data_IF_586554388052
#
_entry.id   IF_586554388052
#
_cell.length_a   1.000
_cell.length_b   1.000
_cell.length_c   1.000
_cell.angle_alpha   90.00
_cell.angle_beta   90.00
_cell.angle_gamma   90.00
#
_symmetry.space_group_name_H-M   'P 1'
#
loop_
_entity.id
_entity.type
_entity.pdbx_description
1 polymer ?
#
# COMPACT_ATOMS: atom_id res chain seq x y z
N UNK A 1 -6.86 23.35 0.41
CA UNK A 1 -6.23 23.08 1.94
C UNK A 1 -6.92 21.94 2.31
N UNK A 2 -8.67 22.06 3.28
CA UNK A 2 -9.09 21.55 3.38
C UNK A 2 -9.58 20.19 3.01
N UNK A 3 -9.58 20.37 1.55
CA UNK A 3 -9.49 19.26 1.07
C UNK A 3 -8.62 18.00 0.87
N UNK A 4 -7.47 18.50 1.47
CA UNK A 4 -6.31 17.49 1.76
C UNK A 4 -6.67 16.88 2.65
N UNK A 5 -7.11 17.65 3.86
CA UNK A 5 -7.29 16.91 5.29
C UNK A 5 -8.35 16.28 5.25
N UNK A 6 -9.18 16.16 4.27
CA UNK A 6 -10.08 14.97 4.40
C UNK A 6 -9.56 14.23 3.66
N UNK A 7 -8.60 13.86 2.63
CA UNK A 7 -8.53 12.92 1.68
C UNK A 7 -7.71 12.31 2.75
N UNK A 8 -6.83 12.78 3.58
CA UNK A 8 -6.54 12.18 4.56
C UNK A 8 -7.27 11.53 5.60
N UNK A 9 -7.79 11.90 6.02
CA UNK A 9 -9.01 11.01 6.84
C UNK A 9 -9.72 10.00 6.14
N UNK A 10 -9.28 9.68 5.19
CA UNK A 10 -10.65 8.68 4.25
C UNK A 10 -9.44 7.45 3.95
N UNK A 11 -9.14 6.39 4.92
CA UNK A 11 -8.11 5.75 4.68
C UNK A 11 -8.37 5.08 3.84
N UNK A 12 -9.30 4.38 3.40
CA UNK A 12 -10.05 3.86 2.07
C UNK A 12 -9.24 4.28 0.75
N UNK A 13 -9.82 5.59 0.86
CA UNK A 13 -9.21 6.50 -0.58
C UNK A 13 -7.53 6.38 -0.34
N UNK A 14 -6.94 6.83 0.56
CA UNK A 14 -5.25 6.36 0.41
C UNK A 14 -4.95 5.03 -0.18
N UNK A 15 -5.81 3.81 0.62
CA UNK A 15 -5.59 2.43 0.45
C UNK A 15 -5.79 2.57 -1.38
N UNK A 16 -6.87 2.93 -2.36
CA UNK A 16 -7.41 3.02 -3.65
C UNK A 16 -5.99 4.03 -4.38
N UNK A 17 -5.42 4.75 -3.70
CA UNK A 17 -4.62 5.26 -4.37
C UNK A 17 -3.25 4.98 -4.32
N UNK A 18 -2.91 3.73 -3.25
CA UNK A 18 -1.82 2.96 -3.24
C UNK A 18 -2.01 1.77 -4.37
N UNK A 19 -3.21 1.33 -4.80
CA UNK A 19 -2.77 0.18 -5.54
C UNK A 19 -2.80 1.10 -7.03
N UNK A 20 -3.87 2.15 -7.12
CA UNK A 20 -3.36 2.67 -8.46
C UNK A 20 -2.14 2.80 -8.91
N UNK A 21 -1.31 3.72 -7.58
CA UNK A 21 -0.14 3.81 -7.89
C UNK A 21 0.68 2.38 -7.97
N UNK A 22 0.81 1.72 -7.03
CA UNK A 22 1.68 0.67 -7.02
C UNK A 22 1.59 -0.31 -7.91
N UNK A 23 0.18 -0.64 -8.38
CA UNK A 23 -0.23 -1.52 -9.65
C UNK A 23 -0.04 -0.85 -10.48
N UNK A 24 -0.28 0.39 -10.58
CA UNK A 24 0.03 1.23 -12.26
C UNK A 24 -1.40 1.02 -13.18
N UNK A 25 -2.52 1.42 -12.20
CA UNK A 25 -3.61 0.89 -12.64
C UNK A 25 -4.26 2.54 -12.39
N UNK A 26 -5.27 2.57 -13.15
CA UNK A 26 -6.13 3.65 -13.40
C UNK A 26 -7.36 3.38 -12.84
N UNK A 27 -8.14 4.38 -12.82
CA UNK A 27 -9.68 4.18 -12.68
C UNK A 27 -10.47 3.81 -13.44
N UNK A 28 -10.27 3.40 -14.72
CA UNK A 28 -10.95 2.99 -15.63
C UNK A 28 -10.89 1.42 -15.29
N UNK A 29 -9.50 1.00 -14.99
CA UNK A 29 -9.26 -0.72 -15.00
C UNK A 29 -9.55 -0.74 -13.74
N UNK A 30 -9.81 -0.13 -12.58
CA UNK A 30 -10.27 -0.66 -11.33
C UNK A 30 -12.19 -0.43 -11.81
N UNK A 31 -12.33 -0.05 -12.35
CA UNK A 31 -14.05 0.32 -12.62
C UNK A 31 -13.86 -1.15 -13.23
N UNK A 32 -13.50 -1.51 -14.48
CA UNK A 32 -13.48 -2.78 -15.00
C UNK A 32 -13.11 -4.08 -14.66
N UNK A 33 -11.97 -4.06 -13.68
CA UNK A 33 -11.77 -5.10 -12.62
C UNK A 33 -12.90 -5.62 -11.60
N UNK A 34 -13.91 -4.59 -10.92
CA UNK A 34 -15.08 -4.74 -10.10
C UNK A 34 -16.26 -4.74 -11.02
N UNK A 35 -15.98 -4.53 -11.93
CA UNK A 35 -17.24 -4.77 -13.02
C UNK A 35 -18.64 -3.61 -13.08
N UNK A 36 -18.07 -2.44 -12.41
CA UNK A 36 -19.05 -1.15 -12.08
C UNK A 36 -18.84 -0.20 -13.56
N UNK A 37 -19.47 1.14 -13.35
CA UNK A 37 -18.83 2.19 -13.93
C UNK A 37 -17.45 2.70 -13.49
N UNK A 38 -17.31 3.75 -14.54
CA UNK A 38 -15.83 4.81 -13.59
C UNK A 38 -16.88 5.66 -13.11
N UNK A 39 -17.92 6.00 -13.12
CA UNK A 39 -18.71 6.93 -12.34
C UNK A 39 -18.61 6.48 -10.97
N UNK A 40 -19.11 5.19 -11.10
CA UNK A 40 -18.81 4.50 -9.41
C UNK A 40 -17.48 4.52 -8.70
N UNK A 41 -16.43 4.56 -9.75
CA UNK A 41 -15.66 4.25 -8.94
C UNK A 41 -15.13 5.90 -8.54
N UNK A 42 -15.29 6.76 -9.22
CA UNK A 42 -15.51 8.16 -8.62
C UNK A 42 -16.19 8.52 -7.47
N UNK A 43 -17.16 7.56 -7.32
CA UNK A 43 -17.96 8.35 -6.02
C UNK A 43 -17.46 7.47 -4.97
N UNK A 44 -16.33 6.53 -5.29
CA UNK A 44 -15.63 6.22 -4.18
C UNK A 44 -14.98 6.89 -3.40
N UNK A 45 -13.81 7.85 -4.45
CA UNK A 45 -13.33 8.75 -3.47
C UNK A 45 -13.62 9.79 -3.05
N UNK A 46 -14.92 10.48 -3.98
CA UNK A 46 -15.59 11.25 -3.29
C UNK A 46 -15.90 11.15 -2.23
N UNK A 47 -16.85 9.88 -1.38
CA UNK A 47 -17.71 9.50 -0.36
C UNK A 47 -16.63 9.04 0.56
N UNK A 48 -15.54 8.67 -0.13
CA UNK A 48 -14.38 7.62 1.07
C UNK A 48 -14.59 6.64 1.07
N UNK A 49 -15.62 5.71 0.68
CA UNK A 49 -15.81 4.72 0.79
C UNK A 49 -15.90 3.64 -0.25
N UNK A 50 -15.27 2.36 -0.05
CA UNK A 50 -15.57 1.20 -1.73
C UNK A 50 -16.94 0.50 -1.28
N UNK A 51 -17.67 -0.40 -2.11
CA UNK A 51 -18.80 -0.94 -1.62
C UNK A 51 -18.07 -2.19 -1.10
N UNK A 52 -18.33 -3.34 -0.28
CA UNK A 52 -17.42 -4.48 -0.34
C UNK A 52 -17.62 -5.40 -1.25
N UNK A 53 -18.71 -5.39 -1.64
CA UNK A 53 -18.36 -6.42 -3.15
C UNK A 53 -17.53 -6.21 -3.87
N UNK A 54 -17.07 -4.83 -4.48
CA UNK A 54 -16.29 -3.94 -4.96
C UNK A 54 -15.06 -4.19 -4.48
N UNK A 55 -14.83 -4.24 -3.69
CA UNK A 55 -13.73 -4.48 -2.05
C UNK A 55 -13.24 -5.83 -3.14
N UNK A 56 -14.17 -7.12 -2.64
CA UNK A 56 -13.72 -8.02 -2.88
C UNK A 56 -13.27 -8.23 -4.43
N UNK A 57 -13.63 -7.71 -4.94
CA UNK A 57 -13.27 -8.29 -6.47
C UNK A 57 -11.82 -7.82 -6.46
N UNK A 58 -11.84 -6.55 -6.20
CA UNK A 58 -10.35 -5.87 -6.08
C UNK A 58 -9.30 -6.81 -5.42
N UNK A 59 -9.57 -7.02 -4.42
CA UNK A 59 -9.06 -7.99 -3.38
C UNK A 59 -8.69 -9.63 -4.02
N UNK A 60 -9.36 -9.60 -4.75
CA UNK A 60 -9.66 -11.30 -5.55
C UNK A 60 -8.13 -10.67 -6.73
N UNK A 61 -8.84 -10.05 -7.32
CA UNK A 61 -8.06 -10.01 -8.74
C UNK A 61 -6.75 -9.22 -8.30
N UNK A 62 -5.87 -9.38 -7.52
CA UNK A 62 -5.37 -8.30 -7.25
C UNK A 62 -4.53 -9.02 -6.37
N UNK A 63 -5.12 -9.62 -5.57
CA UNK A 63 -3.61 -10.73 -4.66
C UNK A 63 -3.89 -9.46 -3.53
N UNK A 64 -4.22 -8.90 -3.04
CA UNK A 64 -4.11 -8.05 -1.56
C UNK A 64 -5.35 -8.29 -0.64
N UNK A 65 -5.08 -7.63 0.52
CA UNK A 65 -5.65 -8.39 1.58
C UNK A 65 -7.19 -7.18 1.51
N UNK A 66 -8.26 -7.98 1.74
CA UNK A 66 -9.56 -7.08 1.89
C UNK A 66 -9.83 -6.06 3.10
N UNK A 67 -9.08 -6.75 3.87
CA UNK A 67 -9.48 -6.19 5.07
C UNK A 67 -8.20 -4.65 4.77
N UNK A 68 -7.26 -4.93 4.16
CA UNK A 68 -6.42 -3.86 4.13
C UNK A 68 -7.30 -2.65 2.95
N UNK A 69 -7.78 -2.94 2.33
CA UNK A 69 -8.64 -2.09 0.99
C UNK A 69 -9.70 -1.35 2.09
N UNK A 70 -10.07 -1.88 3.03
CA UNK A 70 -11.11 -1.59 3.63
C UNK A 70 -10.85 -0.39 4.80
N UNK A 71 -9.38 -0.17 4.95
CA UNK A 71 -8.81 1.00 5.77
C UNK A 71 -8.40 -0.32 7.19
N UNK A 72 -8.75 -1.13 7.40
CA UNK A 72 -8.05 -1.63 8.89
C UNK A 72 -6.76 -2.46 8.68
N UNK A 73 -6.46 -2.14 9.63
CA UNK A 73 -5.12 -2.92 10.20
C UNK A 73 -4.75 -4.47 9.91
N UNK A 74 -3.40 -4.53 9.30
CA UNK A 74 -3.22 -6.32 8.70
C UNK A 74 -2.00 -6.73 9.09
N UNK A 75 -1.97 -7.97 9.67
CA UNK A 75 -1.51 -8.88 10.26
C UNK A 75 -1.14 -9.71 9.00
N UNK A 76 0.05 -10.21 9.68
CA UNK A 76 0.92 -11.23 8.20
C UNK A 76 -0.46 -12.42 8.14
N UNK A 77 -1.19 -13.10 8.98
CA UNK A 77 -2.40 -13.74 8.39
C UNK A 77 -3.21 -13.14 7.18
N UNK A 78 -3.43 -12.01 6.90
CA UNK A 78 -4.93 -10.99 6.48
C UNK A 78 -4.12 -10.87 5.02
N UNK A 79 -3.13 -11.32 4.50
CA UNK A 79 -2.08 -11.27 2.96
C UNK A 79 -1.58 -10.35 3.24
N UNK A 80 -0.77 -9.95 1.62
CA UNK A 80 -0.07 -8.74 1.60
C UNK A 80 -0.24 -7.49 1.44
N UNK A 81 -0.08 -6.38 1.57
CA UNK A 81 -0.42 -4.92 1.00
C UNK A 81 0.32 -4.93 -0.30
N UNK A 82 0.07 -3.98 -1.31
CA UNK A 82 0.17 -3.91 -2.22
C UNK A 82 1.88 -3.59 -2.48
N UNK A 83 2.19 -2.32 -1.86
CA UNK A 83 3.70 -2.97 -1.85
C UNK A 83 4.70 -3.84 -1.45
N UNK A 84 3.85 -4.26 -0.66
CA UNK A 84 4.67 -6.02 0.05
C UNK A 84 4.54 -6.72 -1.71
N UNK A 85 3.46 -6.90 -2.52
CA UNK A 85 3.12 -7.78 -3.24
C UNK A 85 4.15 -7.20 -4.92
N UNK A 86 3.91 -6.03 -4.80
CA UNK A 86 4.77 -5.49 -5.72
C UNK A 86 6.40 -5.84 -5.24
N UNK A 87 7.04 -5.80 -4.18
CA UNK A 87 8.33 -6.27 -3.40
C UNK A 87 8.87 -7.66 -4.17
N UNK A 88 7.28 -8.28 -3.88
CA UNK A 88 7.79 -9.81 -4.04
C UNK A 88 8.31 -10.12 -5.25
N UNK A 89 7.18 -9.40 -6.49
CA UNK A 89 7.31 -9.76 -7.87
C UNK A 89 8.60 -9.01 -8.25
N UNK A 90 8.96 -7.93 -8.13
CA UNK A 90 10.58 -7.62 -8.31
C UNK A 90 11.42 -8.60 -8.06
N UNK A 91 11.06 -9.07 -6.58
CA UNK A 91 12.56 -9.80 -5.80
C UNK A 91 12.46 -10.97 -6.84
N UNK A 92 11.41 -11.80 -6.58
CA UNK A 92 11.27 -13.03 -7.66
C UNK A 92 11.84 -12.89 -9.18
N UNK A 93 11.97 -11.94 -9.57
CA UNK A 93 12.33 -11.74 -10.83
C UNK A 93 14.02 -11.74 -10.77
N UNK A 94 14.84 -11.34 -9.75
CA UNK A 94 16.15 -11.02 -9.73
C UNK A 94 16.89 -12.78 -9.42
N UNK A 95 18.08 -12.67 -10.64
CA UNK A 95 18.82 -14.27 -10.09
C UNK A 95 19.07 -14.01 -8.62
N UNK A 96 19.40 -15.33 -8.45
CA UNK A 96 19.50 -15.32 -7.08
C UNK A 96 20.52 -14.55 -6.38
N UNK A 97 21.65 -14.29 -7.26
CA UNK A 97 22.42 -13.81 -6.08
C UNK A 97 22.44 -12.19 -6.11
N UNK A 98 21.57 -11.82 -7.11
CA UNK A 98 21.17 -10.44 -6.46
C UNK A 98 19.60 -10.49 -5.75
N UNK A 99 18.99 -11.45 -5.36
CA UNK A 99 18.04 -11.66 -3.90
C UNK A 99 18.97 -11.42 -3.14
N UNK A 100 19.64 -12.07 -2.89
CA UNK A 100 20.62 -12.14 -1.76
C UNK A 100 21.60 -10.78 -1.49
N UNK A 101 22.06 -9.95 -2.57
CA UNK A 101 22.17 -8.90 -2.50
C UNK A 101 20.74 -7.84 -1.71
N UNK A 102 19.89 -7.97 -2.53
CA UNK A 102 18.93 -6.80 -1.88
C UNK A 102 18.65 -7.09 -0.43
N UNK A 103 18.41 -8.48 0.15
CA UNK A 103 18.11 -8.44 1.46
C UNK A 103 19.74 -8.36 2.26
N UNK A 104 20.50 -8.08 2.05
CA UNK A 104 21.91 -7.70 2.83
C UNK A 104 21.76 -5.76 2.43
N UNK A 105 21.16 -5.28 1.64
CA UNK A 105 21.13 -3.79 1.40
C UNK A 105 20.05 -3.40 1.97
N UNK A 106 18.60 -4.25 2.35
CA UNK A 106 17.53 -3.82 3.36
C UNK A 106 18.04 -3.72 4.83
N UNK A 107 18.85 -5.42 5.33
CA UNK A 107 19.13 -5.41 6.55
C UNK A 107 20.21 -4.01 6.73
N UNK A 108 21.16 -3.61 5.89
CA UNK A 108 22.00 -2.80 6.29
C UNK A 108 21.22 -1.65 6.38
N UNK A 109 20.41 -0.88 5.40
CA UNK A 109 19.43 0.18 5.79
C UNK A 109 18.71 0.33 6.93
N UNK A 110 18.40 -0.62 7.20
CA UNK A 110 17.53 -1.03 8.69
C UNK A 110 18.58 -0.54 9.66
N UNK A 111 19.37 -0.87 9.71
CA UNK A 111 20.83 -0.67 10.55
C UNK A 111 21.17 0.68 10.75
N UNK A 112 21.08 1.33 9.68
CA UNK A 112 21.46 2.63 9.34
C UNK A 112 20.61 3.52 9.89
N UNK A 113 19.57 3.02 9.86
CA UNK A 113 18.03 3.88 10.15
C UNK A 113 18.14 3.90 11.32
N UNK A 114 18.27 2.82 11.87
CA UNK A 114 18.16 2.51 13.90
C UNK A 114 19.48 3.17 14.05
N UNK A 115 20.76 3.30 14.48
CA UNK A 115 21.60 3.90 14.45
C UNK A 115 21.20 5.66 14.00
N UNK A 116 20.61 5.64 13.35
CA UNK A 116 20.31 7.25 13.04
C UNK A 116 19.60 7.88 14.14
N UNK A 117 18.63 7.01 14.56
CA UNK A 117 17.45 7.46 15.38
C UNK A 117 18.21 7.41 16.82
N UNK A 118 18.90 6.44 17.05
CA UNK A 118 19.44 6.59 17.99
C UNK A 118 20.32 7.60 18.39
N UNK A 119 21.25 8.28 17.52
CA UNK A 119 22.02 9.51 17.92
C UNK A 119 21.09 10.26 18.04
N UNK A 120 20.08 10.61 16.90
CA UNK A 120 18.51 11.61 16.91
C UNK A 120 18.15 11.64 18.43
N UNK A 121 18.14 10.86 19.09
CA UNK A 121 17.09 10.48 20.77
C UNK A 121 18.50 11.07 21.65
N UNK A 122 19.86 10.42 21.44
CA UNK A 122 20.52 11.27 22.49
C UNK A 122 21.04 12.42 22.72
N UNK A 123 20.89 13.08 21.18
CA UNK A 123 21.01 14.66 20.98
C UNK A 123 20.09 15.05 21.49
N UNK A 124 18.86 14.90 21.82
CA UNK A 124 17.57 15.26 22.25
C UNK A 124 18.06 15.26 23.84
N UNK A 125 18.03 14.14 24.53
CA UNK A 125 18.13 13.85 25.70
C UNK A 125 19.31 14.88 26.04
N UNK A 126 20.33 14.66 25.53
CA UNK A 126 21.66 15.84 25.89
C UNK A 126 21.07 17.23 26.33
N UNK A 127 20.23 17.96 25.18
CA UNK A 127 19.59 19.54 24.98
C UNK A 127 19.08 19.28 26.19
#
# INVERSE_FOLDING_TARGET
MKEKTHQINHPQVQRLNEILELKNLTKSDMARICGVSAQSVNNWFVRGTIGKSSAIKLADALGVSLEWILGQEVGEKDGLKPDEQRLLELYRQLPEEEQQNMLRIFALRLKELDELYEKYMKGRIKS
#
